data_IF_803603441301
#
_entry.id   IF_803603441301
#
_cell.length_a   1.000
_cell.length_b   1.000
_cell.length_c   1.000
_cell.angle_alpha   90.00
_cell.angle_beta   90.00
_cell.angle_gamma   90.00
#
_symmetry.space_group_name_H-M   'P 1'
#
loop_
_entity.id
_entity.type
_entity.pdbx_description
1 polymer ?
#
# COMPACT_ATOMS: atom_id res chain seq x y z
N UNK A 1 -8.65 -5.62 -68.99
CA UNK A 1 -8.72 -5.59 -67.49
C UNK A 1 -8.14 -6.95 -67.12
N UNK A 2 -7.36 -6.63 -66.31
CA UNK A 2 -6.71 -7.94 -65.53
C UNK A 2 -7.80 -8.10 -63.83
N UNK A 3 -8.42 -8.94 -64.38
CA UNK A 3 -10.01 -8.95 -63.35
C UNK A 3 -9.65 -9.50 -61.55
N UNK A 4 -8.85 -8.52 -61.31
CA UNK A 4 -8.69 -8.51 -59.78
C UNK A 4 -10.14 -7.22 -59.54
N UNK A 5 -11.15 -8.38 -58.99
CA UNK A 5 -11.88 -7.43 -58.25
C UNK A 5 -11.70 -5.90 -56.85
N UNK A 6 -11.64 -4.88 -57.46
CA UNK A 6 -11.09 -4.32 -56.48
C UNK A 6 -11.74 -4.28 -55.07
N UNK A 7 -12.80 -4.82 -55.23
CA UNK A 7 -13.23 -5.24 -53.63
C UNK A 7 -12.77 -6.51 -53.50
N UNK A 8 -12.48 -7.25 -53.86
CA UNK A 8 -11.20 -8.54 -53.50
C UNK A 8 -9.73 -8.04 -52.90
N UNK A 9 -9.34 -6.89 -53.72
CA UNK A 9 -7.77 -6.03 -53.04
C UNK A 9 -8.20 -5.70 -52.01
N UNK A 10 -9.02 -4.68 -51.51
CA UNK A 10 -9.66 -3.85 -50.51
C UNK A 10 -10.38 -5.20 -48.98
N UNK A 11 -10.59 -5.71 -49.51
CA UNK A 11 -10.84 -6.74 -48.79
C UNK A 11 -9.33 -8.07 -47.77
N UNK A 12 -8.19 -7.95 -48.91
CA UNK A 12 -6.81 -8.35 -48.17
C UNK A 12 -6.31 -7.81 -47.71
N UNK A 13 -6.58 -6.11 -48.11
CA UNK A 13 -5.96 -5.29 -47.59
C UNK A 13 -6.35 -4.77 -46.22
N UNK A 14 -7.46 -4.74 -45.73
CA UNK A 14 -8.37 -5.04 -45.13
C UNK A 14 -8.04 -6.48 -43.65
N UNK A 15 -8.26 -7.46 -44.07
CA UNK A 15 -7.24 -8.73 -43.80
C UNK A 15 -6.13 -8.30 -42.59
N UNK A 16 -4.97 -7.93 -43.69
CA UNK A 16 -3.41 -7.97 -43.45
C UNK A 16 -3.22 -6.37 -42.61
N UNK A 17 -4.87 -5.23 -42.74
CA UNK A 17 -4.51 -4.35 -41.84
C UNK A 17 -5.00 -4.90 -40.28
N UNK A 18 -5.92 -5.36 -40.20
CA UNK A 18 -6.41 -5.98 -39.13
C UNK A 18 -5.63 -7.28 -38.60
N UNK A 19 -4.82 -8.12 -39.22
CA UNK A 19 -3.65 -8.81 -38.48
C UNK A 19 -2.33 -7.87 -38.16
N UNK A 20 -1.99 -7.22 -38.54
CA UNK A 20 -0.99 -6.22 -38.03
C UNK A 20 -1.21 -5.57 -36.57
N UNK A 21 -2.62 -4.86 -36.74
CA UNK A 21 -3.59 -4.44 -35.73
C UNK A 21 -3.35 -5.18 -34.09
N UNK A 22 -4.00 -6.36 -34.21
CA UNK A 22 -3.87 -7.32 -33.59
C UNK A 22 -2.75 -7.68 -33.03
N UNK A 23 -1.61 -7.78 -33.72
CA UNK A 23 -0.16 -8.12 -33.50
C UNK A 23 0.22 -7.14 -32.66
N UNK A 24 0.43 -5.66 -32.95
CA UNK A 24 0.55 -4.85 -32.26
C UNK A 24 -0.01 -4.25 -30.76
N UNK A 25 -1.39 -4.84 -30.63
CA UNK A 25 -2.58 -4.54 -30.06
C UNK A 25 -1.66 -3.89 -28.28
N UNK A 26 -1.40 -5.09 -28.24
CA UNK A 26 -0.26 -5.07 -26.43
C UNK A 26 0.48 -3.59 -26.58
N UNK A 27 1.71 -3.92 -27.69
CA UNK A 27 2.60 -2.85 -27.82
C UNK A 27 1.84 -0.95 -27.76
N UNK A 28 0.75 -1.00 -28.64
CA UNK A 28 0.01 0.47 -28.58
C UNK A 28 -0.56 0.73 -27.41
N UNK A 29 -1.29 -0.73 -26.36
CA UNK A 29 -1.94 -0.06 -25.27
C UNK A 29 -0.67 -0.08 -24.25
N UNK A 30 0.63 -0.47 -24.35
CA UNK A 30 1.70 0.27 -23.44
C UNK A 30 2.48 1.49 -23.96
N UNK A 31 2.22 1.88 -25.02
CA UNK A 31 2.60 3.30 -25.80
C UNK A 31 1.33 4.29 -25.13
N UNK A 32 0.63 3.57 -25.82
CA UNK A 32 -0.91 5.01 -24.79
C UNK A 32 -1.24 5.08 -23.38
N UNK A 33 -0.44 3.77 -22.81
CA UNK A 33 -0.53 3.96 -21.22
C UNK A 33 0.94 5.04 -21.16
N UNK A 34 1.31 4.24 -21.29
CA UNK A 34 3.10 5.54 -21.07
C UNK A 34 2.71 6.99 -21.20
N UNK A 35 1.67 7.74 -22.39
CA UNK A 35 1.90 8.43 -22.76
C UNK A 35 0.71 9.27 -21.71
N UNK A 36 -0.45 8.25 -21.44
CA UNK A 36 -1.29 9.04 -20.23
C UNK A 36 -0.80 9.34 -19.05
N UNK A 37 0.19 8.13 -18.42
CA UNK A 37 0.98 8.46 -17.27
C UNK A 37 1.67 10.00 -17.57
N UNK A 38 2.20 9.82 -18.73
CA UNK A 38 3.23 11.33 -17.93
C UNK A 38 2.80 12.09 -18.41
N UNK A 39 1.55 12.33 -19.40
CA UNK A 39 0.73 13.57 -19.50
C UNK A 39 -0.01 13.76 -17.97
N UNK A 40 -0.84 13.19 -17.47
CA UNK A 40 -1.31 13.27 -16.06
C UNK A 40 -0.83 12.87 -15.13
N UNK A 41 0.24 12.42 -14.81
CA UNK A 41 1.05 12.06 -13.99
C UNK A 41 0.38 11.59 -12.49
N UNK A 42 -0.37 10.40 -12.69
CA UNK A 42 -1.03 9.71 -11.54
C UNK A 42 0.14 9.34 -10.47
N UNK A 43 1.48 9.32 -10.97
CA UNK A 43 1.98 8.87 -9.82
C UNK A 43 3.82 9.40 -11.14
N UNK A 44 5.03 9.94 -9.92
CA UNK A 44 5.77 10.54 -10.73
C UNK A 44 7.01 9.66 -9.88
N UNK A 45 8.13 9.68 -9.98
CA UNK A 45 9.53 9.27 -10.43
C UNK A 45 10.05 9.61 -8.57
N UNK A 46 10.26 9.12 -7.73
CA UNK A 46 10.44 8.79 -6.47
C UNK A 46 9.16 8.61 -5.65
N UNK A 47 7.88 8.50 -6.33
CA UNK A 47 6.40 8.10 -5.52
C UNK A 47 6.47 6.51 -5.18
N UNK A 48 6.29 6.10 -4.14
CA UNK A 48 5.94 4.86 -3.64
C UNK A 48 4.27 4.27 -3.55
N UNK A 49 4.76 3.68 -4.71
CA UNK A 49 3.68 2.67 -5.45
C UNK A 49 3.37 1.82 -5.12
N UNK A 50 1.71 1.12 -4.44
CA UNK A 50 1.84 -0.46 -5.13
C UNK A 50 0.56 -0.49 -6.39
N UNK A 51 0.89 -1.65 -7.01
CA UNK A 51 0.72 -1.89 -8.54
C UNK A 51 0.84 -3.24 -8.81
N UNK A 52 -0.34 -4.09 -8.97
CA UNK A 52 -0.45 -5.49 -9.54
C UNK A 52 0.11 -6.66 -8.46
N UNK A 53 0.06 -6.02 -7.69
CA UNK A 53 0.68 -7.22 -6.18
C UNK A 53 2.54 -6.80 -6.17
N UNK A 54 3.09 -5.58 -6.67
CA UNK A 54 4.11 -5.27 -6.53
C UNK A 54 4.58 -4.07 -5.57
N UNK A 55 5.32 -3.54 -5.41
CA UNK A 55 5.21 -2.43 -3.96
C UNK A 55 6.63 -1.84 -4.30
N UNK A 56 6.90 -0.70 -4.65
CA UNK A 56 8.32 -0.20 -4.56
C UNK A 56 8.52 1.13 -4.94
N UNK A 57 9.18 1.91 -4.94
CA UNK A 57 9.43 3.67 -5.35
C UNK A 57 9.97 3.61 -6.87
N UNK A 58 9.51 4.63 -7.73
CA UNK A 58 8.93 4.55 -8.76
C UNK A 58 10.33 5.38 -9.64
N UNK A 59 11.35 4.63 -10.06
CA UNK A 59 12.57 4.58 -10.47
C UNK A 59 12.41 5.48 -11.91
N UNK A 60 11.91 5.04 -12.62
CA UNK A 60 11.82 5.16 -14.11
C UNK A 60 10.68 5.43 -15.00
N UNK A 61 9.93 5.98 -15.45
CA UNK A 61 8.86 6.10 -16.55
C UNK A 61 9.44 5.87 -18.29
N UNK A 62 9.17 4.94 -18.78
CA UNK A 62 9.63 5.21 -19.79
C UNK A 62 8.36 4.99 -20.89
N UNK A 63 8.44 5.08 -22.10
CA UNK A 63 7.01 4.91 -23.48
C UNK A 63 6.35 3.20 -22.93
N UNK A 64 6.86 2.52 -22.99
CA UNK A 64 6.19 1.06 -22.61
C UNK A 64 6.29 0.66 -21.57
N UNK A 65 6.93 0.98 -20.55
CA UNK A 65 7.40 0.21 -19.11
C UNK A 65 7.53 1.86 -17.72
N UNK A 66 7.10 1.21 -16.64
CA UNK A 66 7.58 1.81 -15.40
C UNK A 66 8.33 1.20 -14.64
N UNK A 67 8.85 1.49 -13.96
CA UNK A 67 10.25 0.46 -13.66
C UNK A 67 10.47 0.96 -11.73
N UNK A 68 10.10 0.32 -10.96
CA UNK A 68 10.14 0.19 -9.54
C UNK A 68 11.07 -0.48 -8.72
N UNK A 69 11.55 0.43 -7.31
CA UNK A 69 12.71 -0.57 -7.16
C UNK A 69 12.45 -0.84 -5.66
N UNK A 70 11.71 -2.23 -5.36
CA UNK A 70 11.42 -2.57 -4.07
C UNK A 70 12.14 -2.43 -2.95
N UNK A 71 11.40 -2.52 -1.56
CA UNK A 71 12.28 -2.27 -0.48
C UNK A 71 13.47 -3.59 -0.14
N UNK A 72 13.16 -4.59 -0.66
CA UNK A 72 14.51 -5.45 -1.39
C UNK A 72 15.31 -5.17 -2.04
N UNK A 73 15.64 -3.95 -2.48
CA UNK A 73 16.31 -3.17 -4.01
C UNK A 73 16.15 -4.32 -4.92
N UNK A 74 14.91 -4.32 -5.62
CA UNK A 74 14.62 -5.56 -7.09
C UNK A 74 14.10 -4.54 -7.93
N UNK A 75 14.65 -4.65 -8.64
CA UNK A 75 13.94 -3.71 -10.02
C UNK A 75 12.82 -4.36 -10.88
N UNK A 76 11.82 -4.07 -10.33
CA UNK A 76 10.06 -4.39 -11.07
C UNK A 76 10.06 -3.51 -12.56
N UNK A 77 10.18 -4.40 -13.15
CA UNK A 77 9.17 -3.82 -14.47
C UNK A 77 7.81 -3.99 -14.94
N UNK A 78 7.35 -2.98 -14.97
CA UNK A 78 5.60 -2.95 -14.86
C UNK A 78 4.81 -2.51 -16.36
N UNK A 79 4.63 -3.05 -17.55
CA UNK A 79 3.80 -2.33 -18.34
C UNK A 79 3.27 -1.16 -18.51
N UNK A 80 3.08 -0.33 -19.26
CA UNK A 80 2.55 1.19 -19.03
C UNK A 80 0.44 0.61 -19.37
N UNK A 81 0.62 -0.25 -19.67
CA UNK A 81 -0.60 -0.41 -20.41
C UNK A 81 -1.15 -0.79 -19.29
N UNK A 82 -0.98 -2.22 -18.35
CA UNK A 82 -1.37 -2.68 -16.96
C UNK A 82 -1.48 -1.30 -16.14
N UNK A 83 -0.58 -0.91 -15.82
CA UNK A 83 -0.52 0.36 -15.24
C UNK A 83 -1.70 1.44 -15.02
N UNK A 84 -1.92 1.56 -16.77
CA UNK A 84 -3.21 3.01 -17.00
C UNK A 84 -4.18 1.85 -16.68
N UNK A 85 -4.78 1.13 -16.74
CA UNK A 85 -5.84 0.46 -16.21
C UNK A 85 -6.36 -0.50 -15.22
N UNK A 86 -5.61 -0.69 -14.55
CA UNK A 86 -5.09 -1.15 -13.24
C UNK A 86 -5.79 0.15 -11.92
N UNK A 87 -5.89 -0.32 -10.85
CA UNK A 87 -6.15 0.91 -9.65
C UNK A 87 -4.45 0.48 -9.28
N UNK A 88 -4.07 1.64 -8.59
CA UNK A 88 -2.72 1.77 -8.23
C UNK A 88 -2.84 2.61 -7.02
N UNK A 89 -2.14 2.25 -5.98
CA UNK A 89 -2.47 2.65 -4.91
C UNK A 89 -0.90 3.99 -4.75
N UNK A 90 -0.85 5.24 -5.04
CA UNK A 90 0.10 5.94 -4.24
C UNK A 90 -0.12 6.37 -2.86
N UNK A 91 1.16 5.79 -2.28
CA UNK A 91 1.17 6.37 -0.80
C UNK A 91 1.88 7.89 -0.60
N UNK A 92 2.76 8.38 -1.61
CA UNK A 92 3.28 9.19 -1.70
C UNK A 92 2.33 10.91 -2.12
N UNK A 93 1.41 10.57 -2.49
CA UNK A 93 0.98 11.69 -3.51
C UNK A 93 0.31 13.20 -2.45
N UNK A 94 -0.42 12.12 -1.32
CA UNK A 94 -1.52 13.03 -0.09
C UNK A 94 0.29 13.62 0.88
N UNK A 95 1.53 13.24 0.51
CA UNK A 95 2.25 13.96 1.58
C UNK A 95 2.16 13.29 3.02
N UNK A 96 1.17 13.13 3.59
CA UNK A 96 1.19 12.08 4.86
C UNK A 96 0.04 10.60 4.63
N UNK A 97 0.49 9.96 5.92
CA UNK A 97 0.05 8.72 5.89
C UNK A 97 -0.27 8.11 7.58
N UNK A 98 -1.31 8.06 7.14
CA UNK A 98 -2.13 7.67 8.71
C UNK A 98 -1.51 5.63 8.39
N UNK A 99 -1.59 5.18 9.68
CA UNK A 99 -0.71 4.19 10.53
C UNK A 99 -2.16 3.60 11.26
N UNK A 100 -2.13 1.97 11.06
CA UNK A 100 -2.96 1.41 12.06
C UNK A 100 -2.51 0.37 12.64
N UNK A 101 -1.85 0.78 13.83
CA UNK A 101 -0.72 -0.72 14.83
C UNK A 101 -2.06 -1.48 15.43
N UNK A 102 -2.17 -2.52 15.17
CA UNK A 102 -3.03 -3.35 16.10
C UNK A 102 -2.15 -4.01 17.42
N UNK A 103 -2.63 -3.81 18.62
CA UNK A 103 -1.65 -4.07 19.76
C UNK A 103 -2.56 -5.13 20.47
N UNK A 104 -2.51 -6.27 20.89
CA UNK A 104 -3.69 -6.96 21.91
C UNK A 104 -2.91 -6.86 23.21
N UNK A 105 -3.83 -6.92 24.14
CA UNK A 105 -3.40 -6.37 25.71
C UNK A 105 -4.20 -8.12 26.28
N UNK A 106 -4.12 -8.13 27.57
CA UNK A 106 -4.65 -9.36 28.16
C UNK A 106 -5.80 -8.97 28.67
N UNK A 107 -7.01 -10.28 28.73
CA UNK A 107 -8.55 -9.14 28.94
C UNK A 107 -8.45 -8.69 31.00
N UNK A 108 -7.18 -9.21 31.33
CA UNK A 108 -6.81 -9.09 32.47
C UNK A 108 -6.15 -7.73 32.59
N UNK A 109 -5.97 -6.87 31.83
CA UNK A 109 -5.23 -5.80 31.60
C UNK A 109 -5.78 -4.41 31.27
N UNK A 110 -5.74 -3.31 32.47
CA UNK A 110 -6.11 -2.24 32.22
C UNK A 110 -6.35 -1.58 30.85
N UNK A 111 -7.29 -1.74 30.09
CA UNK A 111 -7.59 -1.35 28.88
C UNK A 111 -7.39 0.44 28.94
N UNK A 112 -8.07 1.09 30.22
CA UNK A 112 -7.78 2.81 30.18
C UNK A 112 -6.16 3.02 30.16
N UNK A 113 -5.72 2.23 31.26
CA UNK A 113 -4.41 2.22 31.57
C UNK A 113 -3.69 2.34 30.02
N UNK A 114 -3.57 1.25 29.13
CA UNK A 114 -3.36 0.91 28.16
C UNK A 114 -3.30 1.95 26.92
N UNK A 115 -4.64 2.56 26.52
CA UNK A 115 -4.56 3.92 25.87
C UNK A 115 -3.77 5.02 26.36
N UNK A 116 -4.02 5.66 27.48
CA UNK A 116 -3.47 6.40 27.71
C UNK A 116 -1.97 6.58 27.90
N UNK A 117 -1.12 5.34 27.89
CA UNK A 117 0.50 5.08 27.65
C UNK A 117 0.01 5.10 26.26
N UNK A 118 -0.02 4.61 25.57
CA UNK A 118 0.07 4.57 23.93
C UNK A 118 -0.44 6.19 23.73
N UNK A 119 -1.39 7.22 23.94
CA UNK A 119 -1.57 8.49 23.51
C UNK A 119 -0.49 8.91 23.86
N UNK A 120 0.01 8.99 25.41
CA UNK A 120 1.06 9.46 25.57
C UNK A 120 2.25 9.55 25.07
N UNK A 121 2.59 7.98 24.39
CA UNK A 121 3.80 7.85 23.68
C UNK A 121 3.64 8.69 21.94
N UNK A 122 1.96 8.51 21.30
CA UNK A 122 2.57 9.43 20.54
C UNK A 122 2.26 10.99 20.57
N UNK A 123 1.91 11.39 21.64
CA UNK A 123 2.19 12.71 21.99
C UNK A 123 3.78 12.86 21.94
N UNK A 124 4.13 12.37 22.40
CA UNK A 124 5.72 12.43 22.92
C UNK A 124 6.52 12.26 21.57
N UNK A 125 6.52 11.89 20.48
CA UNK A 125 7.07 11.44 18.74
C UNK A 125 6.69 12.96 18.29
N UNK A 126 7.85 13.82 18.08
CA UNK A 126 7.73 14.86 16.72
C UNK A 126 7.38 14.65 15.86
N UNK A 127 6.93 12.92 15.14
CA UNK A 127 7.29 12.87 13.33
C UNK A 127 5.87 12.45 13.83
N UNK A 128 4.89 12.26 14.49
CA UNK A 128 3.33 12.37 14.57
C UNK A 128 2.52 13.31 15.08
N UNK A 129 1.78 13.43 14.08
CA UNK A 129 0.91 15.04 13.77
C UNK A 129 -0.14 14.97 14.94
N UNK A 130 -0.35 16.03 15.61
CA UNK A 130 -1.22 16.59 16.32
C UNK A 130 -1.98 17.55 16.18
N UNK A 131 -2.33 18.17 14.70
CA UNK A 131 -3.32 19.32 14.35
C UNK A 131 -4.69 18.51 14.28
N UNK A 132 -5.80 19.34 14.34
CA UNK A 132 -7.22 19.35 14.43
C UNK A 132 -7.34 18.41 13.24
N UNK A 133 -8.13 17.22 13.46
CA UNK A 133 -8.72 15.88 12.53
C UNK A 133 -7.54 15.03 12.05
N UNK A 134 -5.87 14.90 12.88
CA UNK A 134 -5.08 14.27 12.74
C UNK A 134 -4.49 13.75 13.98
N UNK A 135 -5.22 13.80 14.93
CA UNK A 135 -4.45 13.18 16.17
C UNK A 135 -4.74 11.83 16.42
N UNK A 136 -3.80 11.74 17.38
CA UNK A 136 -3.54 10.17 17.53
C UNK A 136 -4.90 9.77 18.24
N UNK A 137 -5.58 8.54 17.84
CA UNK A 137 -6.73 7.43 18.26
C UNK A 137 -6.46 6.24 18.66
N UNK A 138 -6.47 5.43 20.06
CA UNK A 138 -6.62 4.39 20.31
C UNK A 138 -8.13 3.74 20.72
N UNK A 139 -8.03 2.76 20.03
CA UNK A 139 -9.79 2.06 20.54
C UNK A 139 -9.67 1.21 20.51
N UNK A 140 -10.86 0.48 21.21
CA UNK A 140 -10.89 -1.18 20.84
C UNK A 140 -11.31 -1.59 20.06
N UNK A 141 -10.34 -2.28 19.28
CA UNK A 141 -11.21 -2.45 17.67
C UNK A 141 -11.70 -3.79 17.64
N UNK A 142 -11.58 -4.95 18.42
CA UNK A 142 -11.61 -6.48 18.77
C UNK A 142 -11.76 -6.95 19.98
N UNK A 143 -13.05 -7.95 20.57
CA UNK A 143 -12.25 -8.88 21.80
C UNK A 143 -11.99 -10.08 20.98
N UNK A 144 -10.83 -10.40 20.59
CA UNK A 144 -10.32 -11.61 19.98
C UNK A 144 -9.82 -13.07 20.68
N UNK A 145 -9.94 -13.90 20.78
CA UNK A 145 -10.01 -14.98 21.74
C UNK A 145 -8.90 -15.32 22.77
N UNK A 146 -7.72 -14.77 22.87
CA UNK A 146 -7.04 -14.28 23.58
C UNK A 146 -6.60 -12.57 23.81
N UNK A 147 -7.25 -11.82 23.20
CA UNK A 147 -6.90 -10.61 23.75
C UNK A 147 -7.65 -9.75 22.86
N UNK A 148 -7.87 -8.37 24.02
CA UNK A 148 -8.44 -7.31 23.59
C UNK A 148 -7.39 -6.63 22.87
N UNK A 149 -7.85 -6.43 21.30
CA UNK A 149 -7.23 -5.47 20.41
C UNK A 149 -7.52 -4.35 20.48
N UNK A 150 -6.35 -3.83 20.58
CA UNK A 150 -6.50 -1.79 20.46
C UNK A 150 -6.25 -1.72 19.25
N UNK A 151 -6.52 -0.25 18.54
CA UNK A 151 -6.64 -0.16 17.15
C UNK A 151 -5.89 1.24 17.66
N UNK A 152 -4.56 1.08 16.94
CA UNK A 152 -3.38 2.34 17.32
C UNK A 152 -3.70 3.33 16.17
N UNK A 153 -4.00 4.45 16.08
CA UNK A 153 -3.93 5.14 15.01
C UNK A 153 -3.17 6.37 14.86
N UNK A 154 -2.32 6.80 14.06
CA UNK A 154 -1.68 7.91 14.05
C UNK A 154 -1.48 8.41 12.39
N UNK A 155 -1.06 10.01 12.54
CA UNK A 155 -1.20 10.21 10.95
C UNK A 155 0.84 11.02 11.39
N UNK A 156 1.26 10.21 10.47
CA UNK A 156 3.08 10.42 10.04
C UNK A 156 3.19 11.27 8.50
N UNK A 157 4.46 11.77 8.13
CA UNK A 157 4.62 12.33 6.88
C UNK A 157 5.23 10.95 6.48
N UNK A 158 5.10 11.17 5.00
CA UNK A 158 5.82 9.52 3.80
C UNK A 158 7.24 9.38 4.30
N UNK A 159 8.25 10.22 4.60
CA UNK A 159 9.41 10.10 4.89
C UNK A 159 9.66 9.34 6.17
N UNK A 160 8.81 9.58 7.38
CA UNK A 160 9.10 8.77 8.72
C UNK A 160 8.46 8.34 8.97
N UNK A 161 7.44 7.77 7.57
CA UNK A 161 6.15 6.71 8.61
C UNK A 161 6.99 5.52 8.87
N UNK A 162 7.62 4.99 7.83
CA UNK A 162 8.50 3.69 8.57
C UNK A 162 9.48 3.77 10.01
N UNK A 163 10.16 4.66 9.93
CA UNK A 163 10.88 4.66 11.13
C UNK A 163 10.28 4.96 12.47
N UNK A 164 9.12 5.89 12.19
CA UNK A 164 7.99 5.52 13.13
C UNK A 164 7.34 4.92 13.71
N UNK A 165 7.01 4.28 12.96
CA UNK A 165 6.20 2.55 12.89
C UNK A 165 6.93 1.53 13.35
N UNK A 166 8.37 1.58 13.38
CA UNK A 166 9.12 0.80 13.76
C UNK A 166 9.54 1.28 15.83
N UNK A 167 9.77 2.15 15.53
CA UNK A 167 10.01 3.05 16.48
C UNK A 167 8.64 3.17 17.70
N UNK A 168 7.31 3.24 17.33
CA UNK A 168 5.88 3.26 17.87
C UNK A 168 5.80 1.76 18.40
N UNK A 169 6.02 0.79 17.66
CA UNK A 169 6.23 -0.33 17.91
C UNK A 169 6.87 -1.28 19.05
N UNK A 170 8.16 -0.63 19.24
CA UNK A 170 9.33 -0.93 20.24
C UNK A 170 8.61 -0.20 21.21
N UNK A 171 8.93 1.09 21.10
CA UNK A 171 8.12 2.17 22.65
C UNK A 171 6.82 1.46 23.52
N UNK A 172 6.13 1.21 22.53
CA UNK A 172 4.62 0.41 23.29
C UNK A 172 5.17 -0.36 24.06
N UNK A 173 5.92 -1.83 23.49
CA UNK A 173 6.36 -2.89 23.90
C UNK A 173 6.99 -2.67 25.41
N UNK A 174 7.85 -1.55 25.34
CA UNK A 174 8.32 -0.99 26.56
C UNK A 174 7.94 -0.64 27.34
N UNK A 175 7.07 0.32 27.33
CA UNK A 175 6.24 1.04 27.82
C UNK A 175 5.19 -0.03 28.86
N UNK A 176 4.71 -0.90 28.00
CA UNK A 176 3.63 -2.01 28.80
C UNK A 176 4.40 -2.87 29.45
N UNK A 177 5.67 -3.27 29.75
CA UNK A 177 6.92 -4.18 30.53
C UNK A 177 6.76 -3.20 31.55
N UNK A 178 7.23 -2.04 31.30
CA UNK A 178 7.79 -1.07 32.82
C UNK A 178 6.16 -0.87 33.35
N UNK A 179 4.94 -0.74 33.13
CA UNK A 179 3.87 -0.41 33.32
C UNK A 179 2.87 -1.33 33.78
N UNK A 180 3.49 -3.38 33.43
CA UNK A 180 3.16 -4.08 33.87
C UNK A 180 1.06 -4.53 33.04
N UNK A 181 1.33 -4.02 32.08
CA UNK A 181 0.55 -4.38 31.02
C UNK A 181 0.87 -5.66 29.99
N UNK A 182 0.09 -6.39 30.37
CA UNK A 182 0.66 -7.97 29.63
C UNK A 182 0.13 -7.76 28.21
N UNK A 183 0.91 -8.44 27.28
CA UNK A 183 0.80 -8.64 25.75
C UNK A 183 0.61 -10.14 26.26
N UNK A 184 -0.72 -10.88 25.84
CA UNK A 184 -0.97 -12.08 25.58
C UNK A 184 -0.23 -13.34 24.95
N UNK A 185 0.29 -14.26 25.14
CA UNK A 185 0.28 -15.71 24.31
C UNK A 185 -1.34 -16.23 23.90
N UNK A 186 -1.34 -16.74 23.06
CA UNK A 186 -2.77 -17.66 22.72
C UNK A 186 -2.39 -18.67 23.66
N UNK A 187 -3.72 -18.36 24.77
CA UNK A 187 -4.28 -19.23 25.43
C UNK A 187 -5.02 -20.26 25.12
N UNK A 188 -4.87 -21.69 25.67
CA UNK A 188 -6.49 -22.87 25.72
C UNK A 188 -6.88 -22.77 26.93
N UNK A 189 -8.30 -22.73 27.17
CA UNK A 189 -8.92 -23.90 28.17
C UNK A 189 -8.81 -24.92 27.55
N UNK A 190 -7.93 -26.29 28.86
CA UNK A 190 -8.34 -27.47 28.63
C UNK A 190 -9.31 -28.00 29.62
N UNK A 191 -10.65 -28.40 29.54
CA UNK A 191 -11.63 -28.86 30.05
C UNK A 191 -11.70 -30.26 30.39
N UNK A 192 -10.67 -31.22 31.95
CA UNK A 192 -10.55 -32.03 31.86
C UNK A 192 -11.86 -32.72 32.07
N UNK A 193 -12.60 -33.85 31.40
CA UNK A 193 -14.14 -34.66 31.79
C UNK A 193 -12.91 -35.55 33.35
N UNK A 194 -14.06 -35.61 34.01
CA UNK A 194 -14.08 -36.32 35.43
C UNK A 194 -14.37 -37.70 35.30
#
# INVERSE_FOLDING_TARGET
>A
QVGVETSSLIAMLGAAGLALGLALQGSLSNFAGGILILIFKPFKVGDFISAQGSEGTVKQITVFNTKLVTFGNQEVIIPNGNLSNDKITNYSSEGVRRENLVIGISYSSSIQKAKDLILELCAADENIMTEEGKEAMVVVSELADSSVNLSVRYWTTTETFWPTKFKMIENIKASFDREGIEIPFPHRVMVAQK
#
